data_IF_755626025584
#
_entry.id   IF_755626025584
#
_cell.length_a   1.000
_cell.length_b   1.000
_cell.length_c   1.000
_cell.angle_alpha   90.00
_cell.angle_beta   90.00
_cell.angle_gamma   90.00
#
_symmetry.space_group_name_H-M   'P 1'
#
loop_
_entity.id
_entity.type
_entity.pdbx_description
1 polymer ?
#
# COMPACT_ATOMS: atom_id res chain seq x y z
N UNK A 1 -57.94 23.68 14.72
CA UNK A 1 -56.92 24.07 15.35
C UNK A 1 -55.65 22.90 16.26
N UNK A 2 -54.83 22.43 15.65
CA UNK A 2 -54.02 22.76 14.94
C UNK A 2 -53.19 21.90 14.52
N UNK A 3 -52.59 21.17 13.29
CA UNK A 3 -51.83 21.39 12.68
C UNK A 3 -50.59 21.59 13.37
N UNK A 4 -49.54 20.90 13.69
CA UNK A 4 -48.01 20.80 13.63
C UNK A 4 -47.85 19.39 12.33
N UNK A 5 -47.32 20.04 11.59
CA UNK A 5 -46.69 19.41 10.19
C UNK A 5 -44.85 19.73 10.81
N UNK A 6 -44.53 18.38 11.11
CA UNK A 6 -42.84 17.83 11.49
C UNK A 6 -42.50 17.69 10.06
N UNK A 7 -41.66 18.45 9.68
CA UNK A 7 -40.50 18.04 8.71
C UNK A 7 -40.92 16.91 7.59
N UNK A 8 -41.04 17.42 6.23
CA UNK A 8 -40.53 17.15 5.08
C UNK A 8 -39.26 17.87 4.61
N UNK A 9 -38.70 16.99 5.26
CA UNK A 9 -37.20 17.47 5.16
C UNK A 9 -35.66 16.01 4.67
N UNK A 10 -36.56 15.07 3.59
CA UNK A 10 -35.63 13.46 3.19
C UNK A 10 -36.10 13.25 1.78
N UNK A 11 -35.95 14.33 0.68
CA UNK A 11 -35.76 13.64 -0.39
C UNK A 11 -34.27 13.55 -1.10
N UNK A 12 -32.98 14.14 -0.47
CA UNK A 12 -32.45 14.37 -1.34
C UNK A 12 -31.16 14.30 -1.14
N UNK A 13 -31.44 13.32 -0.36
CA UNK A 13 -29.62 12.72 0.57
C UNK A 13 -29.45 11.13 -0.34
N UNK A 14 -30.77 10.65 -1.59
CA UNK A 14 -30.46 9.41 -2.06
C UNK A 14 -29.54 10.26 -3.42
N UNK A 15 -28.31 10.53 -3.28
CA UNK A 15 -27.63 10.43 -4.53
C UNK A 15 -27.75 9.24 -5.01
N UNK A 16 -27.83 9.43 -6.33
CA UNK A 16 -27.74 8.06 -7.11
C UNK A 16 -26.47 7.44 -7.15
N UNK A 17 -27.25 6.49 -6.30
CA UNK A 17 -25.56 5.25 -6.17
C UNK A 17 -25.28 4.81 -7.16
N UNK A 18 -24.38 4.96 -7.54
CA UNK A 18 -23.26 4.50 -8.77
C UNK A 18 -23.51 2.97 -9.49
N UNK A 19 -24.46 2.42 -10.44
CA UNK A 19 -25.12 1.10 -10.84
C UNK A 19 -24.00 0.70 -10.98
N UNK A 20 -23.53 -0.35 -10.04
CA UNK A 20 -22.22 -1.85 -10.11
C UNK A 20 -21.89 -2.08 -11.43
N UNK A 21 -20.72 -2.04 -11.98
CA UNK A 21 -20.57 -2.61 -13.54
C UNK A 21 -21.04 -3.86 -14.08
N UNK A 22 -21.06 -4.61 -13.22
CA UNK A 22 -21.74 -6.25 -12.94
C UNK A 22 -23.28 -6.52 -12.71
N UNK A 23 -23.87 -6.29 -11.48
CA UNK A 23 -25.19 -6.56 -10.90
C UNK A 23 -25.74 -5.35 -11.71
N UNK A 24 -25.61 -4.37 -11.91
CA UNK A 24 -25.84 -2.92 -11.81
C UNK A 24 -27.09 -2.11 -10.72
N UNK A 25 -27.26 -2.89 -9.38
CA UNK A 25 -27.39 -2.57 -8.19
C UNK A 25 -26.13 -1.09 -7.73
N UNK A 26 -27.16 -0.64 -6.87
CA UNK A 26 -26.65 0.64 -6.52
C UNK A 26 -25.27 0.12 -5.69
N UNK A 27 -23.92 0.83 -6.05
CA UNK A 27 -22.67 0.52 -5.06
C UNK A 27 -23.29 1.39 -3.94
N UNK A 28 -22.00 0.99 -3.14
CA UNK A 28 -21.85 1.97 -1.52
C UNK A 28 -21.15 3.13 -1.80
N UNK A 29 -20.85 4.29 -2.36
CA UNK A 29 -19.61 5.01 -1.95
C UNK A 29 -19.10 5.26 -0.25
N UNK A 30 -17.59 5.18 -0.64
CA UNK A 30 -16.87 5.14 1.38
C UNK A 30 -16.13 6.08 0.72
N UNK A 31 -16.25 7.33 1.35
CA UNK A 31 -15.44 8.69 1.54
C UNK A 31 -14.52 8.10 2.59
N UNK A 32 -12.93 7.94 1.60
CA UNK A 32 -11.43 7.46 2.57
C UNK A 32 -10.72 8.80 2.20
N UNK A 33 -9.69 9.28 3.33
CA UNK A 33 -8.63 9.80 2.60
C UNK A 33 -7.73 9.50 1.41
N UNK A 34 -7.19 10.62 1.11
CA UNK A 34 -6.91 11.18 0.16
C UNK A 34 -5.17 11.32 0.41
N UNK A 35 -4.24 11.46 -0.72
CA UNK A 35 -3.06 12.07 -0.15
C UNK A 35 -3.30 13.84 0.51
N UNK A 36 -2.59 14.07 1.10
CA UNK A 36 -2.46 15.27 1.92
C UNK A 36 -4.05 16.04 2.57
N UNK A 37 -4.63 15.11 3.00
CA UNK A 37 -6.04 14.73 3.64
C UNK A 37 -7.08 15.14 2.63
N UNK A 38 -6.64 15.02 1.68
CA UNK A 38 -8.06 15.55 0.86
C UNK A 38 -8.89 14.30 0.67
N UNK A 39 -9.92 14.29 0.88
CA UNK A 39 -10.67 13.11 1.15
C UNK A 39 -11.35 12.18 -0.44
N UNK A 40 -11.40 10.99 -1.03
CA UNK A 40 -12.09 10.35 -2.14
C UNK A 40 -12.93 9.79 -2.42
N UNK A 41 -13.59 9.76 -2.96
CA UNK A 41 -15.21 9.28 -2.72
C UNK A 41 -14.70 7.93 -3.85
N UNK A 42 -14.75 6.92 -3.03
CA UNK A 42 -15.09 4.94 -4.15
C UNK A 42 -16.15 4.57 -4.00
N UNK A 43 -16.63 3.28 -4.78
CA UNK A 43 -17.70 2.99 -4.69
C UNK A 43 -17.35 1.24 -4.20
N UNK A 44 -18.20 0.99 -3.49
CA UNK A 44 -18.50 -0.62 -3.54
C UNK A 44 -18.88 -1.21 -3.52
N UNK A 45 -18.71 -2.49 -4.99
CA UNK A 45 -20.22 -3.54 -4.32
C UNK A 45 -19.94 -4.75 -3.47
N UNK A 46 -20.40 -4.88 -2.40
CA UNK A 46 -20.57 -5.90 -1.47
C UNK A 46 -20.35 -7.02 -2.44
N UNK A 47 -22.20 -7.23 -2.74
CA UNK A 47 -22.11 -8.57 -2.99
C UNK A 47 -21.36 -9.28 -4.45
N UNK A 48 -21.21 -8.21 -5.38
CA UNK A 48 -20.25 -8.53 -6.39
C UNK A 48 -18.33 -8.46 -6.02
N UNK A 49 -18.35 -8.50 -4.79
CA UNK A 49 -16.77 -7.76 -4.28
C UNK A 49 -15.86 -7.36 -5.30
N UNK A 50 -16.31 -5.88 -5.75
CA UNK A 50 -16.02 -5.26 -6.73
C UNK A 50 -15.99 -3.84 -5.77
N UNK A 51 -14.40 -3.25 -6.47
CA UNK A 51 -14.37 -1.50 -6.39
C UNK A 51 -14.01 -0.63 -7.78
N UNK A 52 -15.17 -0.04 -7.61
CA UNK A 52 -15.13 1.23 -8.95
C UNK A 52 -14.16 2.53 -8.66
N UNK A 53 -12.98 3.00 -9.12
CA UNK A 53 -12.60 4.12 -8.90
C UNK A 53 -12.78 4.94 -9.87
N UNK A 54 -13.11 6.82 -9.84
CA UNK A 54 -13.05 7.08 -11.39
C UNK A 54 -11.96 7.57 -11.35
N UNK A 55 -11.70 8.69 -11.77
CA UNK A 55 -10.64 9.26 -12.53
C UNK A 55 -9.46 9.58 -11.41
N UNK A 56 -7.90 8.76 -11.51
CA UNK A 56 -6.89 9.50 -10.65
C UNK A 56 -7.42 8.72 -8.87
N UNK A 57 -8.35 8.42 -8.89
CA UNK A 57 -8.47 8.15 -7.31
C UNK A 57 -8.02 6.62 -6.65
N UNK A 58 -7.82 6.04 -7.29
CA UNK A 58 -6.82 4.63 -6.75
C UNK A 58 -5.42 5.39 -6.80
N UNK A 59 -4.97 6.49 -7.17
CA UNK A 59 -3.46 6.81 -7.62
C UNK A 59 -3.46 8.19 -6.29
N UNK A 60 -4.64 8.85 -5.93
CA UNK A 60 -4.92 10.01 -4.36
C UNK A 60 -4.93 9.00 -3.22
N UNK A 61 -5.44 7.77 -3.56
CA UNK A 61 -5.50 6.81 -2.09
C UNK A 61 -4.35 6.88 -0.98
N UNK A 62 -5.00 7.53 -0.40
CA UNK A 62 -3.38 7.70 1.28
C UNK A 62 -3.54 6.04 2.06
N UNK A 63 -2.24 5.85 2.48
CA UNK A 63 -2.22 4.53 3.48
C UNK A 63 -3.23 4.70 4.30
N UNK A 64 -3.79 5.53 5.54
CA UNK A 64 -4.83 5.60 5.77
C UNK A 64 -6.05 4.79 5.73
N UNK A 65 -6.19 5.81 4.73
CA UNK A 65 -7.53 5.72 3.14
C UNK A 65 -7.59 4.05 2.44
N UNK A 66 -6.10 3.20 2.44
CA UNK A 66 -6.30 2.09 2.09
C UNK A 66 -6.49 0.84 3.53
N UNK A 67 -5.99 0.93 4.38
CA UNK A 67 -5.96 0.41 5.73
C UNK A 67 -7.78 0.46 5.95
N UNK A 68 -8.60 1.60 6.18
CA UNK A 68 -9.40 2.18 5.92
C UNK A 68 -10.92 0.92 4.57
N UNK A 69 -10.23 1.05 3.54
CA UNK A 69 -10.74 0.12 2.20
C UNK A 69 -10.39 -1.26 3.12
N UNK A 70 -8.95 -2.06 3.60
CA UNK A 70 -9.34 -3.40 3.72
C UNK A 70 -9.85 -3.75 4.65
N UNK A 71 -10.21 -3.05 5.66
CA UNK A 71 -11.02 -3.68 6.91
C UNK A 71 -12.54 -3.49 6.29
N UNK A 72 -13.21 -2.39 5.48
CA UNK A 72 -13.96 -2.28 4.59
C UNK A 72 -14.24 -3.69 3.47
N UNK A 73 -13.10 -4.16 2.72
CA UNK A 73 -12.80 -5.48 2.22
C UNK A 73 -13.21 -6.63 2.85
N UNK A 74 -12.38 -7.01 4.47
CA UNK A 74 -12.51 -7.72 5.02
C UNK A 74 -14.19 -8.36 5.71
N UNK A 75 -14.68 -7.05 5.95
CA UNK A 75 -16.21 -6.20 6.50
C UNK A 75 -16.97 -7.53 5.57
N UNK A 76 -16.82 -6.94 4.29
CA UNK A 76 -17.64 -7.85 3.34
C UNK A 76 -17.75 -9.80 2.82
N UNK A 77 -16.35 -9.89 3.82
CA UNK A 77 -16.54 -11.28 3.38
C UNK A 77 -17.55 -12.20 3.80
N UNK A 78 -18.35 -12.00 5.52
CA UNK A 78 -19.46 -11.74 5.69
C UNK A 78 -20.77 -12.16 4.61
N UNK A 79 -20.65 -11.10 3.52
CA UNK A 79 -22.07 -10.94 2.53
C UNK A 79 -21.83 -12.22 1.75
N UNK A 80 -23.14 -12.32 1.33
CA UNK A 80 -23.37 -13.69 0.17
C UNK A 80 -22.72 -12.87 -1.43
N UNK A 81 -22.00 -13.79 -1.86
CA UNK A 81 -21.53 -13.32 -3.41
C UNK A 81 -21.89 -13.97 -4.37
N UNK A 82 -22.89 -12.74 -5.23
CA UNK A 82 -22.84 -13.15 -6.84
C UNK A 82 -21.64 -13.39 -7.35
N UNK A 83 -22.21 -14.16 -8.61
CA UNK A 83 -21.21 -14.60 -9.52
C UNK A 83 -21.12 -13.04 -10.52
N UNK A 84 -19.79 -13.20 -10.61
CA UNK A 84 -19.27 -11.94 -11.48
C UNK A 84 -19.59 -12.11 -13.03
N UNK A 85 -20.76 -11.43 -13.50
CA UNK A 85 -21.08 -10.75 -15.18
C UNK A 85 -19.62 -11.06 -15.95
N UNK A 86 -19.69 -12.35 -17.20
CA UNK A 86 -18.38 -12.32 -18.20
C UNK A 86 -17.61 -10.80 -18.58
N UNK A 87 -18.84 -10.17 -18.61
CA UNK A 87 -18.60 -8.58 -19.37
C UNK A 87 -19.29 -7.44 -18.35
N UNK A 88 -18.77 -6.61 -17.76
CA UNK A 88 -18.60 -5.38 -17.11
C UNK A 88 -18.99 -4.49 -17.93
N UNK A 89 -19.79 -3.40 -17.52
CA UNK A 89 -20.20 -2.60 -18.20
C UNK A 89 -20.20 -0.91 -17.68
N UNK A 90 -19.02 0.12 -17.72
CA UNK A 90 -19.30 1.22 -17.65
C UNK A 90 -20.56 1.82 -17.12
N UNK A 91 -20.68 2.56 -15.74
CA UNK A 91 -21.69 2.91 -15.15
C UNK A 91 -21.81 4.38 -15.08
N UNK A 92 -21.24 5.04 -16.28
CA UNK A 92 -21.24 6.35 -16.75
C UNK A 92 -21.79 6.40 -18.36
N UNK A 93 -21.13 5.78 -19.15
CA UNK A 93 -21.63 5.23 -20.69
C UNK A 93 -21.80 4.33 -21.02
N UNK A 94 -22.37 3.33 -20.07
CA UNK A 94 -23.10 1.72 -20.30
C UNK A 94 -21.95 0.92 -21.28
N UNK A 95 -21.08 1.65 -22.20
CA UNK A 95 -20.13 0.38 -22.99
C UNK A 95 -19.22 -0.07 -22.06
N UNK A 96 -19.48 -1.44 -22.87
CA UNK A 96 -18.31 -3.08 -22.26
C UNK A 96 -17.02 -2.12 -22.43
N UNK A 97 -16.53 -2.49 -20.64
CA UNK A 97 -15.38 -1.96 -20.17
C UNK A 97 -14.17 -3.16 -20.77
N UNK A 98 -12.80 -2.81 -21.27
CA UNK A 98 -11.68 -3.17 -21.48
C UNK A 98 -11.06 -4.34 -20.37
N UNK A 99 -10.58 -5.31 -20.25
CA UNK A 99 -9.74 -5.69 -19.37
C UNK A 99 -8.74 -5.40 -19.62
N UNK A 100 -7.84 -4.83 -19.06
CA UNK A 100 -6.51 -4.28 -19.27
C UNK A 100 -5.06 -4.98 -18.37
N UNK A 101 -4.03 -5.26 -18.70
CA UNK A 101 -3.15 -5.79 -18.31
C UNK A 101 -2.26 -4.80 -17.56
N UNK A 102 -1.92 -4.10 -16.59
CA UNK A 102 -0.87 -3.06 -16.05
C UNK A 102 0.53 -4.13 -15.57
N UNK A 103 1.47 -3.54 -15.65
CA UNK A 103 2.85 -3.78 -15.07
C UNK A 103 3.11 -2.28 -13.49
N UNK A 104 3.51 -2.99 -12.34
CA UNK A 104 3.27 -2.42 -11.13
C UNK A 104 4.99 -2.34 -10.90
N UNK A 105 5.31 -2.18 -9.19
CA UNK A 105 6.18 -2.53 -8.75
C UNK A 105 5.76 -4.00 -8.13
N UNK A 106 4.77 -4.12 -7.94
CA UNK A 106 4.34 -5.13 -7.47
C UNK A 106 3.94 -6.55 -8.28
N UNK A 107 4.17 -6.34 -9.67
CA UNK A 107 4.44 -6.91 -11.10
C UNK A 107 3.03 -6.29 -11.90
N UNK A 108 2.48 -7.50 -12.39
CA UNK A 108 1.33 -7.94 -13.51
C UNK A 108 0.06 -8.07 -12.83
N UNK A 109 -0.84 -6.98 -12.95
CA UNK A 109 -2.35 -6.88 -12.22
C UNK A 109 -3.16 -6.26 -13.55
N UNK A 110 -4.14 -7.14 -13.33
CA UNK A 110 -5.67 -6.77 -14.05
C UNK A 110 -6.42 -5.61 -13.62
N UNK A 111 -7.43 -4.79 -14.23
CA UNK A 111 -8.15 -3.95 -14.38
C UNK A 111 -8.92 -4.00 -15.34
N UNK A 112 -10.32 -3.64 -14.85
CA UNK A 112 -11.53 -3.41 -16.00
C UNK A 112 -11.43 -1.63 -16.42
N UNK A 113 -11.03 -1.37 -17.30
CA UNK A 113 -10.93 0.40 -17.65
C UNK A 113 -12.48 0.62 -18.50
N UNK A 114 -12.78 1.67 -18.38
CA UNK A 114 -13.97 2.37 -18.95
C UNK A 114 -13.03 3.15 -20.43
N UNK A 115 -13.35 2.38 -21.96
CA UNK A 115 -12.75 2.65 -23.09
C UNK A 115 -13.32 4.50 -23.00
N UNK A 116 -14.36 4.84 -22.41
CA UNK A 116 -14.13 6.64 -22.19
C UNK A 116 -13.53 7.32 -21.18
N UNK A 117 -12.56 6.39 -20.64
CA UNK A 117 -11.81 7.18 -19.45
C UNK A 117 -12.58 7.54 -17.87
N UNK A 118 -13.89 7.02 -17.99
CA UNK A 118 -14.42 7.50 -16.89
C UNK A 118 -14.17 6.89 -15.19
N UNK A 119 -13.24 6.20 -15.61
CA UNK A 119 -12.69 5.16 -14.33
C UNK A 119 -12.51 3.93 -14.48
N UNK A 120 -12.24 3.02 -13.64
CA UNK A 120 -12.24 1.18 -13.68
C UNK A 120 -12.68 0.82 -12.63
N UNK A 121 -12.70 -0.46 -12.81
CA UNK A 121 -13.70 -1.81 -12.07
C UNK A 121 -12.47 -2.81 -11.73
N UNK A 122 -12.12 -2.70 -10.55
CA UNK A 122 -11.30 -4.57 -9.98
C UNK A 122 -12.55 -5.12 -8.82
N UNK A 123 -12.12 -6.63 -9.08
CA UNK A 123 -12.53 -7.24 -7.74
C UNK A 123 -11.31 -6.88 -7.01
N UNK A 124 -11.62 -6.99 -5.60
CA UNK A 124 -11.22 -7.06 -4.46
C UNK A 124 -9.63 -8.13 -4.65
N UNK A 125 -9.49 -9.09 -5.09
CA UNK A 125 -8.51 -9.51 -5.38
C UNK A 125 -7.51 -9.08 -6.43
N UNK A 126 -8.38 -8.69 -7.29
CA UNK A 126 -7.53 -7.85 -8.50
C UNK A 126 -6.75 -6.53 -7.68
N UNK A 127 -7.34 -5.97 -6.71
CA UNK A 127 -6.98 -4.90 -6.13
C UNK A 127 -5.74 -4.82 -5.39
N UNK A 128 -6.12 -5.61 -4.50
CA UNK A 128 -4.92 -5.62 -3.61
C UNK A 128 -3.46 -6.85 -4.64
N UNK A 129 -3.86 -7.36 -5.04
CA UNK A 129 -2.67 -7.92 -6.44
C UNK A 129 -1.93 -6.95 -6.28
N UNK A 130 -2.88 -6.09 -7.09
CA UNK A 130 -2.19 -4.76 -8.23
C UNK A 130 -1.46 -4.29 -6.96
N UNK A 131 -1.77 -3.90 -5.76
CA UNK A 131 -1.41 -3.61 -4.19
C UNK A 131 -0.11 -4.38 -4.46
N UNK A 132 0.48 -5.73 -4.66
CA UNK A 132 1.39 -6.28 -4.09
C UNK A 132 1.08 -7.02 -2.77
N UNK A 133 0.18 -6.73 -2.45
CA UNK A 133 0.00 -7.60 -1.06
C UNK A 133 -0.71 -9.17 -0.82
N UNK A 134 -0.51 -9.72 -2.46
CA UNK A 134 -1.02 -10.79 -2.05
C UNK A 134 0.23 -11.83 -2.54
N UNK A 135 0.25 -13.01 -2.53
CA UNK A 135 1.34 -13.68 -3.01
C UNK A 135 0.10 -15.40 -3.46
N UNK A 136 0.70 -16.01 -4.43
CA UNK A 136 0.24 -17.05 -4.82
C UNK A 136 0.10 -18.43 -3.58
N UNK A 137 -0.53 -19.16 -3.39
CA UNK A 137 -0.71 -20.36 -2.48
C UNK A 137 0.43 -21.37 -3.23
N UNK A 138 1.23 -21.63 -2.68
CA UNK A 138 2.49 -22.64 -2.72
C UNK A 138 1.82 -24.35 -2.30
N UNK A 139 2.58 -24.83 -2.86
CA UNK A 139 2.52 -26.43 -2.54
C UNK A 139 2.69 -26.81 -0.99
N UNK A 140 3.68 -26.28 -0.44
CA UNK A 140 4.30 -26.16 1.02
C UNK A 140 2.80 -25.40 2.09
N UNK A 141 2.34 -24.28 1.25
CA UNK A 141 1.09 -23.27 2.14
C UNK A 141 0.26 -24.68 2.01
N UNK A 142 -0.37 -25.14 1.16
CA UNK A 142 -1.16 -26.33 1.08
C UNK A 142 -0.98 -27.46 1.95
N UNK A 143 0.22 -28.18 2.40
CA UNK A 143 0.85 -29.47 2.85
C UNK A 143 0.76 -28.68 4.30
N UNK A 144 1.19 -27.59 4.44
CA UNK A 144 1.24 -26.66 6.08
C UNK A 144 -0.62 -26.97 6.70
N UNK A 145 -1.39 -26.54 5.72
CA UNK A 145 -2.60 -26.23 5.82
C UNK A 145 -3.57 -27.68 6.34
N UNK A 146 -3.07 -28.75 5.07
CA UNK A 146 -3.68 -29.74 5.58
C UNK A 146 -3.27 -30.35 6.67
N UNK A 147 -1.73 -29.98 7.30
CA UNK A 147 -1.79 -30.76 8.76
C UNK A 147 -1.99 -29.68 9.89
N UNK A 148 -3.01 -28.74 9.90
CA UNK A 148 -2.93 -27.44 10.60
C UNK A 148 -4.76 -27.91 11.36
N UNK A 149 -4.70 -28.43 12.09
CA UNK A 149 -6.28 -28.24 12.79
C UNK A 149 -7.10 -27.56 12.55
N UNK A 150 -8.08 -27.60 11.87
CA UNK A 150 -9.31 -26.29 11.18
C UNK A 150 -8.59 -25.83 10.15
N UNK A 151 -7.13 -26.26 9.27
CA UNK A 151 -6.46 -25.45 8.04
C UNK A 151 -7.44 -25.46 6.81
N UNK A 152 -7.22 -24.15 6.61
CA UNK A 152 -8.38 -23.91 5.39
C UNK A 152 -7.78 -22.32 5.06
N UNK A 153 -8.50 -21.84 4.04
CA UNK A 153 -8.04 -20.86 3.42
C UNK A 153 -9.45 -19.77 2.90
N UNK A 154 -9.73 -18.69 3.48
CA UNK A 154 -10.12 -18.26 2.80
C UNK A 154 -10.35 -17.12 1.52
N UNK A 155 -11.06 -17.63 0.63
CA UNK A 155 -10.81 -16.43 -0.66
C UNK A 155 -10.97 -15.38 -0.51
N UNK A 156 -9.73 -14.92 -0.78
CA UNK A 156 -9.54 -12.97 -0.41
C UNK A 156 -10.60 -12.20 -1.11
N UNK A 157 -11.27 -12.76 -2.48
CA UNK A 157 -12.17 -12.18 -3.22
C UNK A 157 -13.84 -12.05 -2.27
N UNK A 158 -13.70 -13.26 -2.53
CA UNK A 158 -15.66 -13.81 -2.01
C UNK A 158 -15.80 -14.33 -0.60
N UNK A 159 -14.72 -14.36 0.42
CA UNK A 159 -14.78 -15.00 1.97
C UNK A 159 -14.91 -16.45 2.22
N UNK A 160 -15.06 -17.20 0.77
CA UNK A 160 -15.64 -18.12 0.74
C UNK A 160 -14.66 -19.70 1.41
N UNK A 161 -14.86 -20.19 2.71
CA UNK A 161 -14.19 -21.15 2.97
C UNK A 161 -13.46 -22.15 2.04
N UNK A 162 -12.26 -22.14 1.88
CA UNK A 162 -11.69 -23.46 0.58
C UNK A 162 -11.12 -24.62 1.51
N UNK A 163 -11.19 -25.60 1.64
CA UNK A 163 -10.44 -26.99 2.50
C UNK A 163 -8.85 -26.66 2.46
N UNK A 164 -8.46 -27.18 3.19
CA UNK A 164 -6.49 -26.82 3.28
C UNK A 164 -6.41 -28.23 2.39
N UNK A 165 -7.33 -29.50 2.50
CA UNK A 165 -6.62 -30.55 1.70
C UNK A 165 -7.22 -30.21 0.26
N UNK A 166 -6.84 -29.39 -0.63
CA UNK A 166 -7.29 -29.26 -2.38
C UNK A 166 -6.51 -30.00 -3.41
N UNK A 167 -6.38 -31.15 -2.47
CA UNK A 167 -5.59 -32.28 -3.11
C UNK A 167 -5.57 -32.52 -4.96
N UNK A 168 -4.64 -32.25 -5.20
CA UNK A 168 -4.81 -32.60 -6.67
C UNK A 168 -4.85 -31.29 -7.50
N UNK A 169 -5.28 -30.15 -6.63
CA UNK A 169 -4.83 -28.91 -7.36
C UNK A 169 -3.97 -27.73 -6.60
N UNK A 170 -3.24 -28.41 -6.11
CA UNK A 170 -1.81 -27.29 -6.01
C UNK A 170 -0.89 -27.62 -6.90
N UNK A 171 -1.57 -27.23 -8.25
CA UNK A 171 -0.90 -26.25 -8.97
C UNK A 171 -0.86 -24.64 -8.93
N UNK A 172 0.09 -23.78 -9.50
CA UNK A 172 0.33 -22.31 -9.43
C UNK A 172 -1.36 -21.64 -9.97
N UNK A 173 -2.27 -21.91 -9.75
CA UNK A 173 -3.49 -21.98 -10.73
C UNK A 173 -4.66 -22.65 -9.77
N UNK A 174 -4.52 -22.92 -8.38
CA UNK A 174 -5.75 -23.34 -7.41
C UNK A 174 -6.84 -22.17 -7.55
N UNK A 175 -8.26 -22.01 -7.49
CA UNK A 175 -8.91 -21.22 -8.01
C UNK A 175 -9.81 -21.91 -6.81
N UNK A 176 -10.92 -20.65 -6.40
CA UNK A 176 -11.98 -20.68 -5.57
C UNK A 176 -13.53 -21.38 -6.39
N UNK A 177 -13.45 -22.38 -5.90
CA UNK A 177 -15.12 -22.99 -6.57
C UNK A 177 -15.83 -22.58 -6.64
N UNK A 178 -16.30 -21.42 -6.00
CA UNK A 178 -17.29 -20.12 -6.14
C UNK A 178 -17.45 -18.96 -6.79
N UNK A 179 -16.15 -18.26 -7.07
CA UNK A 179 -16.20 -17.64 -7.78
C UNK A 179 -14.88 -17.07 -8.65
N UNK A 180 -14.53 -18.50 -8.90
CA UNK A 180 -13.16 -18.85 -10.07
C UNK A 180 -12.28 -18.13 -9.80
N UNK A 181 -11.37 -16.96 -8.60
CA UNK A 181 -10.77 -16.32 -8.19
C UNK A 181 -9.30 -17.29 -7.91
N UNK A 182 -8.13 -16.75 -8.24
CA UNK A 182 -7.15 -17.82 -7.43
C UNK A 182 -6.98 -17.46 -6.50
N UNK A 183 -6.40 -18.83 -5.96
CA UNK A 183 -6.37 -18.46 -4.40
C UNK A 183 -4.63 -18.20 -4.26
N UNK A 184 -4.96 -17.00 -2.57
CA UNK A 184 -3.81 -16.51 -2.49
C UNK A 184 -3.74 -16.30 -1.40
N UNK A 185 -2.24 -16.01 -0.61
CA UNK A 185 -2.46 -15.58 0.84
C UNK A 185 -1.88 -14.35 1.00
N UNK A 186 -2.54 -13.61 1.98
CA UNK A 186 -1.97 -12.13 2.01
C UNK A 186 -1.13 -12.27 2.86
N UNK A 187 0.00 -11.43 2.27
CA UNK A 187 1.45 -11.35 2.59
C UNK A 187 1.68 -10.04 3.66
N UNK A 188 1.74 -10.00 5.31
CA UNK A 188 1.37 -9.27 5.91
C UNK A 188 2.70 -8.41 6.02
N UNK A 189 4.28 -8.63 5.52
CA UNK A 189 5.24 -8.31 5.58
C UNK A 189 5.18 -6.91 4.70
N UNK A 190 4.57 -7.35 3.26
CA UNK A 190 4.34 -6.83 2.50
C UNK A 190 3.43 -5.64 2.15
N UNK A 191 2.03 -6.05 3.00
CA UNK A 191 0.90 -4.63 3.57
C UNK A 191 1.42 -3.87 4.57
N UNK A 192 2.00 -4.37 5.41
CA UNK A 192 3.09 -3.67 6.31
C UNK A 192 3.70 -2.32 5.92
N UNK A 193 4.89 -3.05 4.86
CA UNK A 193 5.65 -2.01 4.13
C UNK A 193 4.84 -1.03 3.43
N UNK A 194 3.89 -1.88 2.68
CA UNK A 194 2.95 -0.76 1.45
C UNK A 194 2.44 0.04 2.59
N UNK A 195 2.10 0.34 3.51
CA UNK A 195 1.22 1.16 4.18
C UNK A 195 2.25 2.27 4.93
N UNK A 196 3.61 1.85 5.34
CA UNK A 196 4.38 2.37 5.71
C UNK A 196 4.86 3.39 4.56
N UNK A 197 5.27 2.27 3.24
CA UNK A 197 5.54 3.74 2.40
C UNK A 197 4.53 4.97 1.89
N UNK A 198 3.26 4.46 2.20
CA UNK A 198 1.72 5.52 2.04
C UNK A 198 1.84 6.22 3.00
N UNK A 199 2.38 5.95 3.68
CA UNK A 199 2.61 7.11 5.64
C UNK A 199 2.75 8.06 5.03
N UNK A 200 2.40 9.39 5.37
CA UNK A 200 3.07 10.34 5.36
C UNK A 200 4.24 11.12 6.37
N UNK A 201 5.09 12.30 5.88
CA UNK A 201 6.55 12.57 6.89
C UNK A 201 7.13 11.48 6.81
N UNK A 202 7.89 11.59 8.13
CA UNK A 202 9.32 10.84 8.18
C UNK A 202 9.52 8.92 7.73
N UNK A 203 7.71 8.19 8.09
CA UNK A 203 7.88 7.10 7.82
C UNK A 203 7.74 7.05 5.81
N UNK A 204 7.65 7.80 5.27
CA UNK A 204 7.81 7.90 3.49
C UNK A 204 9.12 7.62 3.48
N UNK A 205 9.88 8.99 3.59
CA UNK A 205 11.10 9.17 3.80
C UNK A 205 12.40 7.70 3.91
N UNK A 206 12.21 7.37 5.09
CA UNK A 206 12.80 6.35 5.62
C UNK A 206 12.78 5.12 4.76
N UNK A 207 11.32 4.83 4.22
CA UNK A 207 10.65 3.55 3.22
C UNK A 207 11.54 3.79 1.70
N UNK A 208 11.38 5.42 1.27
CA UNK A 208 12.47 5.61 -0.01
C UNK A 208 13.78 5.49 0.27
N UNK A 209 13.90 6.03 1.05
CA UNK A 209 15.64 5.77 1.11
C UNK A 209 16.09 4.20 1.13
N UNK A 210 15.35 3.02 1.25
CA UNK A 210 15.29 1.80 1.70
C UNK A 210 15.01 1.50 0.68
N UNK A 211 14.28 1.66 -0.47
CA UNK A 211 13.97 1.14 -1.44
C UNK A 211 14.39 0.43 -2.51
N UNK A 212 15.79 0.16 -2.31
CA UNK A 212 16.33 -0.82 -3.31
C UNK A 212 17.09 -1.36 -2.47
N UNK A 213 17.07 -1.59 -1.15
CA UNK A 213 17.83 -2.28 -0.36
C UNK A 213 17.43 -3.51 0.03
N UNK A 214 16.10 -3.93 0.15
CA UNK A 214 15.58 -4.78 0.69
C UNK A 214 16.26 -6.37 -0.32
N UNK A 215 16.89 -6.75 0.85
CA UNK A 215 17.03 -8.18 0.24
C UNK A 215 16.00 -8.92 0.65
N UNK A 216 15.32 -9.44 -0.73
CA UNK A 216 14.14 -10.37 -0.71
C UNK A 216 14.56 -11.42 0.46
N UNK A 217 13.56 -11.77 1.27
CA UNK A 217 13.89 -12.81 2.14
C UNK A 217 14.19 -12.44 3.61
N UNK A 218 13.91 -11.34 4.19
CA UNK A 218 13.86 -10.72 5.83
C UNK A 218 12.80 -10.66 6.28
N UNK A 219 12.68 -11.47 7.35
CA UNK A 219 11.17 -11.10 8.37
C UNK A 219 11.16 -9.97 8.70
N UNK A 220 9.71 -9.03 8.54
CA UNK A 220 9.73 -8.03 8.86
C UNK A 220 9.27 -7.46 10.48
N UNK A 221 9.59 -8.48 11.22
CA UNK A 221 8.90 -8.45 12.46
C UNK A 221 10.88 -8.50 13.24
N UNK A 222 11.04 -9.51 13.11
CA UNK A 222 12.95 -10.01 13.81
C UNK A 222 13.87 -9.62 13.21
N UNK A 223 13.44 -9.53 11.75
CA UNK A 223 15.25 -8.81 10.41
C UNK A 223 15.47 -10.47 9.76
N UNK A 224 15.80 -11.61 10.89
CA UNK A 224 16.25 -12.66 10.28
C UNK A 224 15.60 -12.59 8.67
N UNK A 225 16.79 -13.25 8.33
CA UNK A 225 16.66 -13.49 6.80
C UNK A 225 15.55 -14.86 6.81
N UNK A 226 15.04 -14.94 5.57
CA UNK A 226 14.46 -16.19 5.55
C UNK A 226 13.91 -16.40 4.05
N UNK A 227 13.72 -17.04 3.53
CA UNK A 227 13.21 -17.94 2.33
C UNK A 227 12.40 -16.96 1.59
N UNK A 228 12.14 -15.95 0.97
CA UNK A 228 11.01 -15.21 0.38
C UNK A 228 9.79 -15.91 -0.16
N UNK A 229 8.75 -15.65 0.37
CA UNK A 229 7.37 -16.18 -0.21
C UNK A 229 7.22 -17.69 0.94
N UNK A 230 8.48 -18.03 1.73
CA UNK A 230 8.60 -19.32 2.05
C UNK A 230 7.75 -19.80 3.35
N UNK A 231 7.45 -19.01 3.94
CA UNK A 231 7.18 -19.17 5.81
C UNK A 231 5.39 -18.32 5.74
N UNK A 232 4.42 -19.19 6.66
CA UNK A 232 3.61 -18.19 6.85
C UNK A 232 3.76 -17.75 8.44
N UNK A 233 4.85 -18.49 8.79
CA UNK A 233 5.65 -17.98 10.29
C UNK A 233 7.21 -17.76 10.59
N UNK A 234 7.15 -16.40 10.98
CA UNK A 234 8.76 -16.90 10.89
C UNK A 234 9.40 -17.51 11.82
N UNK A 235 10.49 -18.53 11.43
CA UNK A 235 11.17 -19.81 12.45
C UNK A 235 11.67 -18.93 13.40
N UNK A 236 12.41 -18.04 13.64
CA UNK A 236 12.87 -17.00 14.61
C UNK A 236 11.69 -16.95 15.46
N UNK A 237 11.23 -15.88 14.94
CA UNK A 237 10.22 -15.10 16.17
C UNK A 237 8.42 -15.23 15.92
N UNK A 238 8.55 -16.23 15.43
CA UNK A 238 7.38 -17.00 15.24
C UNK A 238 5.91 -16.19 14.72
N UNK A 239 6.56 -14.68 14.59
CA UNK A 239 5.41 -13.51 13.93
C UNK A 239 4.76 -14.06 12.85
N UNK A 240 3.54 -13.38 12.27
CA UNK A 240 2.52 -14.37 10.85
C UNK A 240 3.27 -13.38 9.59
N UNK A 241 4.26 -13.82 9.13
CA UNK A 241 4.54 -13.58 7.59
C UNK A 241 3.04 -13.53 6.59
N UNK A 242 2.59 -14.52 6.48
CA UNK A 242 1.31 -14.63 5.56
C UNK A 242 0.19 -15.44 6.25
N UNK A 243 -0.70 -14.85 5.95
CA UNK A 243 -1.94 -15.48 6.25
C UNK A 243 -2.90 -16.03 5.56
N UNK A 244 -3.99 -16.93 5.52
CA UNK A 244 -5.16 -17.22 4.67
C UNK A 244 -6.33 -16.16 4.72
N UNK A 245 -6.45 -15.26 6.08
CA UNK A 245 -7.50 -13.91 6.15
C UNK A 245 -7.31 -12.58 6.10
N UNK A 246 -8.24 -12.08 5.35
CA UNK A 246 -7.47 -10.55 5.36
C UNK A 246 -7.85 -10.33 6.57
N UNK A 247 -8.62 -10.57 7.46
CA UNK A 247 -8.78 -10.29 8.72
C UNK A 247 -8.02 -10.50 9.62
N UNK A 248 -7.28 -11.68 9.37
CA UNK A 248 -5.86 -12.04 10.77
C UNK A 248 -4.55 -11.47 9.75
N UNK A 249 -4.42 -10.57 8.69
CA UNK A 249 -3.56 -9.75 8.09
C UNK A 249 -3.73 -8.75 9.27
N UNK A 250 -5.00 -7.83 9.24
CA UNK A 250 -5.40 -6.41 9.49
C UNK A 250 -4.98 -6.95 11.07
N UNK A 251 -4.98 -7.93 11.54
CA UNK A 251 -5.09 -8.03 12.91
C UNK A 251 -3.57 -8.20 13.41
N UNK A 252 -2.59 -8.35 12.59
CA UNK A 252 -1.51 -8.65 12.41
C UNK A 252 -0.48 -7.56 12.50
N UNK A 253 -0.66 -6.24 11.56
CA UNK A 253 -0.48 -5.25 11.30
C UNK A 253 0.08 -3.92 11.99
N UNK A 254 -0.50 -3.58 13.76
CA UNK A 254 0.27 -2.38 14.29
C UNK A 254 1.16 -2.83 14.91
N UNK A 255 1.36 -4.23 15.15
CA UNK A 255 2.57 -4.75 15.58
C UNK A 255 3.66 -5.00 14.53
N UNK A 256 3.31 -5.50 13.50
CA UNK A 256 4.05 -5.33 12.59
C UNK A 256 4.61 -4.43 11.52
N UNK A 257 4.10 -3.51 11.84
CA UNK A 257 4.04 -2.03 11.35
C UNK A 257 5.75 -1.45 12.09
N UNK A 258 4.91 -1.30 13.60
CA UNK A 258 6.37 -0.80 15.06
C UNK A 258 7.03 -1.25 14.47
N UNK A 259 7.57 -2.76 14.33
CA UNK A 259 8.85 -3.15 14.44
C UNK A 259 9.39 -2.78 13.24
N UNK A 260 8.45 -3.56 12.18
CA UNK A 260 9.56 -2.44 10.63
C UNK A 260 9.97 -1.23 10.91
N UNK A 261 9.15 0.05 11.46
CA UNK A 261 9.59 1.25 11.61
C UNK A 261 11.24 1.42 12.43
N UNK A 262 10.84 0.33 13.61
CA UNK A 262 12.06 0.53 14.70
C UNK A 262 12.89 -0.52 13.97
N UNK A 263 13.31 -1.43 13.31
CA UNK A 263 14.30 -2.12 12.54
C UNK A 263 14.55 -0.59 11.09
N UNK A 264 13.70 -0.42 10.67
CA UNK A 264 14.01 0.85 9.58
C UNK A 264 14.99 2.17 10.53
N UNK A 265 14.68 2.68 11.40
CA UNK A 265 15.11 3.79 11.78
C UNK A 265 16.60 3.35 12.60
N UNK A 266 16.80 2.12 13.67
CA UNK A 266 17.99 1.46 13.33
C UNK A 266 18.89 1.02 12.33
N UNK A 267 18.41 0.71 11.54
CA UNK A 267 19.34 0.56 10.46
C UNK A 267 20.08 1.80 9.48
N UNK A 268 18.89 3.28 9.36
CA UNK A 268 19.36 4.08 9.28
C UNK A 268 20.38 4.87 9.99
N UNK A 269 19.94 4.78 11.51
CA UNK A 269 20.97 4.65 12.27
C UNK A 269 22.61 4.45 12.08
N UNK A 270 22.09 3.49 11.75
CA UNK A 270 23.52 2.11 11.63
C UNK A 270 24.36 2.69 10.41
N UNK A 271 23.42 3.11 9.24
CA UNK A 271 24.63 4.05 7.97
C UNK A 271 24.67 5.34 7.80
N UNK A 272 24.53 5.85 9.16
CA UNK A 272 24.91 7.35 9.38
C UNK A 272 26.45 7.13 9.06
N UNK A 273 26.88 8.12 8.15
CA UNK A 273 28.26 8.01 8.22
C UNK A 273 28.94 8.58 9.71
N UNK A 274 29.54 8.18 10.25
CA UNK A 274 31.00 8.73 11.89
C UNK A 274 30.88 10.25 11.72
N UNK A 275 30.87 10.54 12.90
CA UNK A 275 30.91 12.22 13.05
C UNK A 275 32.87 12.02 12.38
N UNK A 276 33.48 11.35 12.45
CA UNK A 276 34.65 11.25 11.79
C UNK A 276 34.51 11.26 10.14
N UNK A 277 34.18 10.73 9.79
CA UNK A 277 34.01 10.64 8.30
C UNK A 277 33.10 11.96 8.12
N UNK A 278 32.20 12.57 8.63
CA UNK A 278 31.21 13.92 8.39
C UNK A 278 32.35 15.39 8.86
N UNK A 279 33.76 14.72 9.85
CA UNK A 279 34.83 15.88 10.41
C UNK A 279 35.46 15.85 9.05
N UNK A 280 35.86 14.33 8.55
CA UNK A 280 36.54 14.94 6.99
C UNK A 280 35.89 15.46 5.97
N UNK A 281 35.14 15.10 5.67
CA UNK A 281 34.07 15.42 4.66
C UNK A 281 33.84 17.22 4.53
N UNK A 282 34.06 17.79 5.51
CA UNK A 282 33.71 18.98 6.39
C UNK A 282 35.79 19.76 6.34
N UNK A 283 36.61 18.96 6.61
CA UNK A 283 37.82 19.41 6.71
C UNK A 283 37.96 18.92 4.99
N UNK A 284 38.06 18.10 4.44
CA UNK A 284 37.76 18.07 2.68
C UNK A 284 37.04 19.55 1.91
N UNK A 285 36.17 19.87 2.45
CA UNK A 285 35.61 21.45 1.79
C UNK A 285 36.49 22.34 2.38
N UNK A 286 36.67 23.03 3.35
CA UNK A 286 37.20 23.41 3.74
C UNK A 286 38.11 23.99 3.39
N UNK A 287 39.25 22.30 2.76
CA UNK A 287 40.35 22.90 2.18
C UNK A 287 40.17 22.97 0.79
N UNK A 288 39.06 22.18 0.23
CA UNK A 288 39.03 22.98 -1.34
C UNK A 288 38.68 24.38 -1.27
N UNK A 289 37.70 25.28 -0.35
CA UNK A 289 37.63 26.18 -0.03
C UNK A 289 39.07 27.00 -0.02
N UNK A 290 40.03 26.93 0.21
CA UNK A 290 40.96 27.45 0.68
C UNK A 290 41.92 27.17 -0.51
N UNK A 291 41.81 26.15 -1.15
CA UNK A 291 42.66 26.05 -2.48
C UNK A 291 41.97 26.32 -3.99
N UNK A 292 40.73 27.28 -3.92
CA UNK A 292 39.99 28.04 -4.67
C UNK A 292 40.90 28.96 -5.43
N UNK A 293 40.62 29.49 -6.67
CA UNK A 293 41.28 30.01 -7.34
C UNK A 293 41.60 31.65 -6.28
N UNK A 294 43.03 32.31 -6.43
CA UNK A 294 43.80 33.46 -5.74
C UNK A 294 43.36 34.35 -6.57
N UNK A 295 42.81 34.09 -7.42
CA UNK A 295 42.08 35.90 -8.29
C UNK A 295 40.99 36.08 -7.69
N UNK A 296 40.26 35.59 -7.13
CA UNK A 296 39.43 36.63 -6.20
C UNK A 296 39.15 37.65 -4.98
N UNK A 297 40.61 37.73 -3.95
CA UNK A 297 41.34 37.92 -3.49
C UNK A 297 41.72 39.66 -3.46
N UNK A 298 41.51 40.12 -4.91
CA UNK A 298 42.05 41.53 -5.08
C UNK A 298 41.00 41.86 -6.31
N UNK A 299 39.89 42.58 -5.91
CA UNK A 299 38.62 43.68 -6.48
C UNK A 299 37.50 43.50 -6.69
N UNK A 300 37.25 42.51 -5.75
CA UNK A 300 35.38 42.07 -5.79
C UNK A 300 34.36 43.74 -5.43
N UNK A 301 33.65 44.01 -6.31
CA UNK A 301 32.87 44.44 -6.22
C UNK A 301 31.51 44.72 -5.20
N UNK A 302 31.02 45.25 -5.27
CA UNK A 302 29.77 45.63 -3.93
C UNK A 302 28.68 44.05 -4.49
N UNK A 303 28.58 43.70 -5.54
CA UNK A 303 27.77 43.06 -6.06
C UNK A 303 28.84 41.23 -5.90
N UNK A 304 29.72 41.17 -5.69
CA UNK A 304 30.44 40.46 -5.76
C UNK A 304 30.14 39.79 -4.06
N UNK A 305 30.07 40.61 -3.34
CA UNK A 305 30.07 40.18 -1.64
C UNK A 305 28.37 39.87 -1.20
N UNK A 306 27.92 39.91 -2.28
CA UNK A 306 26.42 39.51 -1.76
C UNK A 306 26.42 38.15 -2.09
N UNK A 307 26.97 37.36 -2.76
CA UNK A 307 27.22 36.15 -2.85
C UNK A 307 27.71 35.18 -2.23
N UNK A 308 29.15 36.17 -1.62
CA UNK A 308 29.48 35.55 -0.44
C UNK A 308 28.85 35.50 0.95
N UNK A 309 27.55 36.35 0.74
CA UNK A 309 27.07 36.11 2.19
C UNK A 309 26.00 34.93 1.84
N UNK A 310 25.44 34.79 0.44
CA UNK A 310 24.53 33.50 0.00
C UNK A 310 25.77 32.18 0.53
N UNK A 311 27.07 31.91 0.15
CA UNK A 311 27.77 30.96 0.36
C UNK A 311 28.28 31.07 1.86
N UNK A 312 28.11 31.97 2.84
CA UNK A 312 28.25 31.55 4.54
C UNK A 312 26.73 31.09 5.13
N UNK A 313 25.73 31.78 4.03
CA UNK A 313 24.03 31.00 4.63
C UNK A 313 24.32 29.47 4.65
N UNK A 314 24.50 29.43 3.25
CA UNK A 314 25.05 27.51 2.94
C UNK A 314 25.72 27.21 3.87
N UNK A 315 26.94 27.77 4.39
CA UNK A 315 27.81 26.98 5.61
C UNK A 315 27.56 27.35 6.39
N UNK A 316 26.87 28.02 7.07
CA UNK A 316 25.74 28.30 8.23
C UNK A 316 25.00 27.52 8.35
N UNK A 317 24.13 26.95 7.62
CA UNK A 317 23.32 26.71 7.76
C UNK A 317 23.46 24.94 7.66
N UNK A 318 24.49 24.20 7.17
CA UNK A 318 25.06 23.10 6.85
C UNK A 318 25.73 23.08 8.25
N UNK A 319 25.95 24.08 9.12
CA UNK A 319 26.55 23.51 10.50
C UNK A 319 25.75 23.57 11.59
N UNK A 320 24.53 24.50 11.37
CA UNK A 320 23.51 24.60 12.10
C UNK A 320 22.89 23.19 12.21
N UNK A 321 22.48 22.37 11.11
CA UNK A 321 22.15 20.97 10.52
C UNK A 321 22.82 19.86 11.58
N UNK A 322 24.36 20.39 11.72
CA UNK A 322 25.08 19.25 12.05
C UNK A 322 25.08 19.93 13.02
N UNK A 323 24.27 20.83 14.53
CA UNK A 323 24.58 21.05 15.76
C UNK A 323 23.00 20.68 16.30
N UNK A 324 22.46 20.91 15.39
CA UNK A 324 20.74 20.28 15.85
C UNK A 324 20.80 18.70 16.06
N UNK A 325 21.31 17.95 15.21
CA UNK A 325 21.39 16.54 15.31
C UNK A 325 22.12 15.93 16.66
N UNK A 326 22.59 17.11 17.53
CA UNK A 326 23.33 16.50 19.01
C UNK A 326 22.93 16.83 20.10
N UNK A 327 21.53 17.14 19.98
CA UNK A 327 20.79 17.08 21.10
C UNK A 327 19.43 16.22 20.83
#
# INVERSE_FOLDING_TARGET
MSTHDIDAGAPLAQALRRPCPSCRQGMQPLRLAGHYEVPIDIDLCLPCHLVWFDHDESQRLSGAGLLRLLERIAASHAVAAHSLRTQLDCPSCARAMKLVHNLTLAGRSLQYNCPGGHGKAQTFALYLAEKGVLRPVLVRDVNRLAQSDGGGLECINCGADVPGSIGGQASNHAQCGYCSTPLHLVDVDALADLLLRMSPGPDRELAQRQQGRRVAGNCGQCGAALAPGLHMRCSHCQGTLATTHLTGALAALPERMRATRDRRRASDFAQMPSLDSRWRDLKDLGERWQQGPRQWRSGATRADRSREIDGLGDFVEALIDAIDLSF
#
